data_IF_763391504622
#
_entry.id   IF_763391504622
#
_cell.length_a   1.000
_cell.length_b   1.000
_cell.length_c   1.000
_cell.angle_alpha   90.00
_cell.angle_beta   90.00
_cell.angle_gamma   90.00
#
_symmetry.space_group_name_H-M   'P 1'
#
loop_
_entity.id
_entity.type
_entity.pdbx_description
1 polymer ?
#
# COMPACT_ATOMS: atom_id res chain seq x y z
N UNK A 1 17.27 25.51 -6.90
CA UNK A 1 17.87 24.30 -8.12
C UNK A 1 17.51 23.25 -7.57
N UNK A 2 16.74 22.53 -7.80
CA UNK A 2 16.45 20.85 -7.43
C UNK A 2 17.48 19.96 -7.55
N UNK A 3 17.69 19.31 -6.81
CA UNK A 3 18.35 17.90 -6.66
C UNK A 3 18.20 17.19 -7.15
N UNK A 4 19.43 16.75 -7.99
CA UNK A 4 19.05 15.48 -9.28
C UNK A 4 18.35 14.18 -8.93
N UNK A 5 18.05 14.21 -7.44
CA UNK A 5 16.94 13.11 -6.71
C UNK A 5 15.58 13.70 -7.24
N UNK A 6 15.59 15.09 -6.94
CA UNK A 6 14.44 15.31 -6.91
C UNK A 6 13.23 15.47 -8.18
N UNK A 7 14.41 15.97 -9.08
CA UNK A 7 14.13 16.21 -10.82
C UNK A 7 13.20 13.86 -11.43
N UNK A 8 14.62 13.55 -10.79
CA UNK A 8 14.49 11.82 -11.17
C UNK A 8 13.10 11.49 -10.27
N UNK A 9 12.54 11.32 -8.60
CA UNK A 9 11.24 10.98 -8.50
C UNK A 9 10.24 11.49 -9.31
N UNK A 10 10.58 12.80 -9.49
CA UNK A 10 9.07 13.62 -10.51
C UNK A 10 8.72 12.96 -11.77
N UNK A 11 10.10 12.75 -12.12
CA UNK A 11 9.83 11.89 -13.60
C UNK A 11 9.64 10.20 -13.06
N UNK A 12 9.72 9.63 -11.99
CA UNK A 12 9.13 8.32 -12.16
C UNK A 12 7.41 8.57 -11.62
N UNK A 13 7.07 9.54 -10.98
CA UNK A 13 5.62 9.90 -11.10
C UNK A 13 5.10 10.12 -12.20
N UNK A 14 5.51 11.37 -12.88
CA UNK A 14 5.19 11.28 -14.06
C UNK A 14 5.10 10.07 -14.80
N UNK A 15 5.92 9.30 -14.84
CA UNK A 15 5.88 7.59 -15.87
C UNK A 15 4.52 6.82 -15.13
N UNK A 16 4.34 6.83 -13.83
CA UNK A 16 3.98 5.85 -13.08
C UNK A 16 2.05 6.92 -13.13
N UNK A 17 1.90 7.89 -13.12
CA UNK A 17 0.63 8.63 -13.66
C UNK A 17 0.11 8.30 -14.74
N UNK A 18 -0.21 7.34 -15.10
CA UNK A 18 -0.99 6.92 -16.07
C UNK A 18 -2.81 6.62 -16.07
N UNK A 19 -3.50 6.94 -17.33
CA UNK A 19 -4.84 6.47 -16.98
C UNK A 19 -5.08 5.45 -18.16
N UNK A 20 -4.67 3.97 -18.38
CA UNK A 20 -4.66 3.13 -19.32
C UNK A 20 -6.16 3.04 -18.97
N UNK A 21 -6.96 2.82 -20.57
CA UNK A 21 -8.17 2.87 -20.56
C UNK A 21 -9.29 4.04 -20.29
N UNK A 22 -8.64 4.73 -19.84
CA UNK A 22 -9.26 6.52 -20.07
C UNK A 22 -10.75 6.17 -18.65
N UNK A 23 -10.14 5.80 -17.51
CA UNK A 23 -10.79 5.44 -16.51
C UNK A 23 -11.60 6.71 -15.28
N UNK A 24 -10.83 7.65 -15.48
CA UNK A 24 -11.40 9.10 -15.08
C UNK A 24 -9.79 9.08 -13.64
N UNK A 25 -8.65 8.38 -13.63
CA UNK A 25 -7.87 8.38 -12.69
C UNK A 25 -7.20 9.89 -12.76
N UNK A 26 -6.84 10.71 -13.89
CA UNK A 26 -6.10 11.67 -14.11
C UNK A 26 -6.97 12.63 -14.52
N UNK A 27 -8.61 12.67 -15.06
CA UNK A 27 -9.08 13.74 -16.16
C UNK A 27 -9.17 14.67 -15.69
N UNK A 28 -9.00 15.34 -14.29
CA UNK A 28 -9.09 15.99 -13.55
C UNK A 28 -7.97 17.51 -13.80
N UNK A 29 -6.78 16.64 -14.08
CA UNK A 29 -5.63 16.86 -14.24
C UNK A 29 -5.15 18.39 -15.23
N UNK A 30 -6.41 17.81 -16.32
CA UNK A 30 -6.20 18.67 -17.25
C UNK A 30 -6.28 20.35 -16.85
N UNK A 31 -7.37 20.37 -16.24
CA UNK A 31 -7.97 21.78 -15.75
C UNK A 31 -7.25 21.92 -13.84
N UNK A 32 -6.79 21.02 -13.69
CA UNK A 32 -6.84 22.00 -11.94
C UNK A 32 -4.75 21.31 -12.12
N UNK A 33 -4.43 20.79 -12.78
CA UNK A 33 -3.43 20.01 -12.53
C UNK A 33 -3.05 18.69 -12.41
N UNK A 34 -1.98 18.07 -11.73
CA UNK A 34 -1.42 16.93 -11.28
C UNK A 34 -1.83 16.68 -9.72
N UNK A 35 -3.23 15.92 -9.26
CA UNK A 35 -3.62 15.75 -7.88
C UNK A 35 -1.96 14.80 -7.24
N UNK A 36 -2.29 15.32 -5.97
CA UNK A 36 -1.12 15.27 -5.11
C UNK A 36 0.34 15.72 -5.27
N UNK A 37 0.68 16.78 -6.46
CA UNK A 37 1.85 16.46 -6.76
C UNK A 37 3.23 16.83 -5.23
N UNK A 38 4.29 15.93 -6.23
CA UNK A 38 5.11 15.31 -5.64
C UNK A 38 4.68 14.79 -3.91
N UNK A 39 3.46 13.90 -3.90
CA UNK A 39 3.22 13.25 -2.97
C UNK A 39 4.39 11.80 -2.99
N UNK A 40 4.89 11.15 -4.10
CA UNK A 40 5.81 10.59 -4.29
C UNK A 40 7.17 10.76 -3.51
N UNK A 41 7.61 12.09 -4.00
CA UNK A 41 8.92 12.79 -3.14
C UNK A 41 8.89 12.62 -1.84
N UNK A 42 8.07 13.43 -1.30
CA UNK A 42 7.45 13.18 0.32
C UNK A 42 7.27 12.13 1.07
N UNK A 43 6.75 11.21 0.33
CA UNK A 43 6.33 9.44 0.99
C UNK A 43 8.08 8.93 1.44
N UNK A 44 8.31 9.27 -0.08
CA UNK A 44 9.95 8.96 0.10
C UNK A 44 11.26 9.14 0.67
N UNK A 45 11.18 10.70 1.02
CA UNK A 45 11.81 11.68 1.95
C UNK A 45 11.22 10.93 3.33
N UNK A 46 9.77 10.83 3.68
CA UNK A 46 9.53 10.46 4.82
C UNK A 46 10.03 9.27 5.47
N UNK A 47 10.05 7.96 4.31
CA UNK A 47 10.70 6.73 4.67
C UNK A 47 12.06 6.95 5.02
N UNK A 48 13.13 8.01 4.09
CA UNK A 48 14.40 7.81 4.03
C UNK A 48 14.48 8.63 5.71
N UNK A 49 14.01 9.53 6.26
CA UNK A 49 14.62 9.94 7.47
C UNK A 49 14.34 9.77 8.54
N UNK A 50 13.03 8.69 8.93
CA UNK A 50 12.58 7.94 10.21
C UNK A 50 11.79 6.65 10.20
N UNK A 51 12.13 5.87 9.01
CA UNK A 51 11.92 4.38 8.73
C UNK A 51 12.84 3.45 9.58
N UNK A 52 11.95 2.55 10.41
CA UNK A 52 12.87 1.43 11.45
C UNK A 52 11.82 0.25 10.89
N UNK A 53 11.07 0.10 11.13
CA UNK A 53 9.93 -0.74 10.64
C UNK A 53 8.46 -0.03 9.95
N UNK A 54 8.74 -0.70 8.68
CA UNK A 54 7.11 -0.93 7.98
C UNK A 54 6.57 -1.51 8.04
N UNK A 55 5.08 -1.49 7.67
CA UNK A 55 4.28 -1.99 7.17
C UNK A 55 3.71 -1.82 6.39
N UNK A 56 3.34 -3.06 5.25
CA UNK A 56 3.22 -2.96 4.43
C UNK A 56 1.65 -3.57 4.09
N UNK A 57 0.64 -2.99 4.21
CA UNK A 57 -1.34 -3.84 4.21
C UNK A 57 -1.20 -3.86 2.30
N UNK A 58 -1.54 -4.73 2.01
CA UNK A 58 -2.12 -5.31 0.55
C UNK A 58 -3.18 -5.81 0.27
N UNK A 59 -4.08 -6.12 0.03
CA UNK A 59 -5.01 -7.00 -0.59
C UNK A 59 -6.59 -6.34 -0.97
N UNK A 60 -7.15 -6.96 -2.25
CA UNK A 60 -8.29 -6.16 -2.33
C UNK A 60 -9.35 -7.46 -2.72
N UNK A 61 -10.25 -7.86 -1.71
CA UNK A 61 -11.33 -8.59 -2.17
C UNK A 61 -12.12 -8.45 -2.90
N UNK A 62 -13.01 -8.95 -3.81
CA UNK A 62 -13.80 -8.50 -4.81
C UNK A 62 -15.07 -9.45 -4.43
N UNK A 63 -16.15 -9.58 -3.97
CA UNK A 63 -16.90 -10.25 -3.41
C UNK A 63 -18.48 -10.73 -4.85
N UNK A 64 -18.02 -9.67 -5.36
CA UNK A 64 -18.67 -9.82 -7.05
C UNK A 64 -18.29 -10.01 -8.15
N UNK A 65 -17.14 -10.77 -8.06
CA UNK A 65 -17.03 -11.35 -9.21
C UNK A 65 -17.80 -12.50 -9.59
N UNK A 66 -17.83 -13.07 -11.06
CA UNK A 66 -18.34 -13.95 -11.24
C UNK A 66 -17.54 -14.98 -10.47
N UNK A 67 -16.24 -14.91 -9.75
CA UNK A 67 -15.83 -15.94 -9.08
C UNK A 67 -15.27 -15.19 -7.53
N UNK A 68 -15.94 -15.09 -6.18
CA UNK A 68 -15.45 -14.03 -5.34
C UNK A 68 -14.15 -14.53 -5.61
N UNK A 69 -12.84 -13.49 -5.46
CA UNK A 69 -11.32 -13.72 -5.35
C UNK A 69 -11.34 -12.56 -4.78
N UNK A 70 -9.56 -12.73 -4.17
CA UNK A 70 -8.73 -11.22 -4.08
C UNK A 70 -8.16 -11.02 -5.86
N UNK A 71 -7.82 -9.61 -5.44
CA UNK A 71 -7.54 -8.91 -7.14
C UNK A 71 -5.96 -9.62 -7.15
N UNK A 72 -4.92 -9.08 -7.67
CA UNK A 72 -3.52 -9.33 -8.19
C UNK A 72 -2.59 -8.31 -8.10
N UNK A 73 -3.88 -6.92 -8.04
CA UNK A 73 -2.66 -5.69 -8.11
C UNK A 73 -2.25 -5.73 -6.49
N UNK A 74 -1.57 -4.65 -6.59
CA UNK A 74 -1.14 -4.40 -5.02
C UNK A 74 0.04 -5.12 -4.51
N UNK A 75 -0.35 -7.04 -4.20
CA UNK A 75 0.57 -7.70 -3.30
C UNK A 75 1.80 -7.62 -4.25
N UNK A 76 2.19 -7.91 -5.61
CA UNK A 76 3.35 -7.61 -6.18
C UNK A 76 4.40 -6.58 -6.22
N UNK A 77 3.62 -5.30 -5.54
CA UNK A 77 4.29 -3.93 -5.66
C UNK A 77 4.54 -4.12 -4.30
N UNK A 78 3.67 -4.68 -3.53
CA UNK A 78 4.31 -4.67 -2.05
C UNK A 78 5.40 -5.23 -1.37
N UNK A 79 5.10 -6.46 -1.90
CA UNK A 79 6.34 -7.70 -1.99
C UNK A 79 7.59 -6.88 -2.51
N UNK A 80 8.10 -6.47 -3.53
CA UNK A 80 8.49 -5.73 -4.41
C UNK A 80 9.02 -4.96 -3.21
N UNK A 81 8.36 -3.52 -2.94
CA UNK A 81 8.66 -2.69 -1.37
C UNK A 81 9.38 -2.92 -0.81
N UNK A 82 8.59 -4.06 0.14
CA UNK A 82 8.96 -4.45 0.88
C UNK A 82 10.70 -5.02 0.99
N UNK A 83 11.20 -6.03 0.17
CA UNK A 83 12.31 -6.72 -0.26
C UNK A 83 13.71 -5.16 -0.66
N UNK A 84 12.84 -3.99 -1.46
CA UNK A 84 13.89 -2.86 -1.22
C UNK A 84 14.07 -2.74 -0.10
N UNK A 85 13.23 -2.08 0.64
CA UNK A 85 13.84 -1.43 1.99
C UNK A 85 13.76 -2.33 3.15
N UNK A 86 14.46 -4.07 3.02
CA UNK A 86 15.01 -4.56 3.82
C UNK A 86 16.13 -4.67 3.26
N UNK A 87 16.46 -4.44 1.55
CA UNK A 87 17.67 -3.90 0.88
C UNK A 87 18.56 -2.92 1.91
N UNK A 88 17.68 -1.91 1.96
CA UNK A 88 18.24 -0.76 2.47
C UNK A 88 18.38 -1.03 4.00
N UNK A 89 18.01 -2.06 4.72
CA UNK A 89 18.30 -1.98 6.20
C UNK A 89 17.30 -1.75 6.77
N UNK A 90 15.95 -2.00 6.80
CA UNK A 90 14.85 -1.28 6.91
C UNK A 90 13.80 -2.80 7.31
N UNK A 91 13.22 -2.47 8.24
CA UNK A 91 12.23 -3.68 8.98
C UNK A 91 10.89 -3.86 8.30
N UNK A 92 11.01 -4.95 7.28
CA UNK A 92 9.64 -4.57 6.98
C UNK A 92 8.61 -5.92 7.55
N UNK A 93 7.64 -6.02 7.42
CA UNK A 93 6.04 -7.05 7.70
C UNK A 93 4.87 -6.42 6.45
N UNK A 94 4.76 -7.43 5.52
CA UNK A 94 3.89 -7.56 5.10
C UNK A 94 2.20 -8.21 4.94
N UNK A 95 1.14 -7.30 4.91
CA UNK A 95 0.43 -7.41 5.84
C UNK A 95 -1.42 -7.65 4.71
N UNK A 96 -2.31 -8.84 5.15
CA UNK A 96 -3.22 -9.11 4.03
C UNK A 96 -4.25 -9.35 5.44
N UNK A 97 -5.44 -9.81 4.48
CA UNK A 97 -6.54 -10.57 5.64
C UNK A 97 -6.68 -11.79 4.72
N UNK A 98 -7.39 -12.94 5.54
CA UNK A 98 -7.72 -14.37 5.21
C UNK A 98 -8.76 -14.57 4.00
N UNK A 99 -9.02 -13.60 3.43
CA UNK A 99 -9.63 -13.56 1.94
C UNK A 99 -8.70 -13.40 0.73
N UNK A 100 -7.68 -12.39 0.94
CA UNK A 100 -6.59 -11.82 -0.07
C UNK A 100 -5.29 -13.27 0.23
N UNK A 101 -5.06 -13.60 1.57
CA UNK A 101 -3.81 -14.25 2.10
C UNK A 101 -3.72 -15.62 0.92
N UNK A 102 -4.26 -16.17 0.18
CA UNK A 102 -3.31 -16.85 -1.52
C UNK A 102 -2.83 -16.05 -1.90
N UNK A 103 -3.85 -15.12 -2.49
CA UNK A 103 -2.99 -14.19 -3.43
C UNK A 103 -1.37 -13.49 -3.04
N UNK A 104 -1.28 -13.22 -1.62
CA UNK A 104 -0.15 -12.33 -0.99
C UNK A 104 0.91 -13.41 -0.69
N UNK A 105 0.31 -14.97 -0.48
CA UNK A 105 1.54 -16.06 -0.09
C UNK A 105 1.97 -16.19 -1.22
N UNK A 106 1.39 -16.58 -2.40
CA UNK A 106 1.53 -16.44 -3.59
C UNK A 106 2.63 -15.65 -4.30
N UNK A 107 2.67 -14.52 -3.70
CA UNK A 107 3.61 -13.48 -4.11
C UNK A 107 5.03 -13.46 -3.43
N UNK A 108 4.62 -13.54 -2.30
CA UNK A 108 5.77 -14.08 -1.37
C UNK A 108 6.72 -15.15 -1.63
N UNK A 109 6.04 -16.03 -2.07
CA UNK A 109 6.98 -17.56 -2.48
C UNK A 109 7.73 -17.09 -3.56
N UNK A 110 6.92 -16.55 -4.64
CA UNK A 110 7.44 -16.14 -6.33
C UNK A 110 8.39 -15.18 -6.18
N UNK A 111 9.04 -14.47 -5.33
CA UNK A 111 9.66 -13.03 -4.84
C UNK A 111 10.55 -13.50 -3.63
N UNK A 112 10.64 -14.70 -2.80
CA UNK A 112 11.43 -15.17 -2.34
C UNK A 112 11.42 -14.59 -0.62
N UNK A 113 10.17 -14.01 -0.61
CA UNK A 113 10.26 -12.76 0.37
C UNK A 113 10.19 -14.27 1.48
N UNK A 114 10.41 -13.85 2.98
CA UNK A 114 10.49 -14.35 4.03
C UNK A 114 9.05 -14.46 4.31
N UNK A 115 8.32 -15.63 4.85
CA UNK A 115 7.10 -15.97 5.27
C UNK A 115 6.74 -15.85 6.22
N UNK A 116 7.67 -15.62 7.25
CA UNK A 116 7.88 -15.28 8.42
C UNK A 116 7.64 -13.54 8.77
N UNK A 117 7.90 -12.52 7.71
CA UNK A 117 7.57 -11.47 7.79
C UNK A 117 5.81 -11.18 7.00
N UNK A 118 5.28 -12.75 6.72
CA UNK A 118 3.76 -12.38 6.12
C UNK A 118 2.68 -12.30 7.37
N UNK A 119 2.28 -11.36 7.79
CA UNK A 119 0.80 -11.48 9.29
C UNK A 119 -0.30 -11.77 7.88
N UNK A 120 -0.87 -12.38 8.41
CA UNK A 120 -2.22 -12.68 7.93
C UNK A 120 -3.37 -12.07 9.13
N UNK A 121 -4.50 -11.01 9.11
CA UNK A 121 -5.21 -10.50 10.08
C UNK A 121 -6.29 -11.29 9.93
N UNK A 122 -7.07 -11.60 11.30
CA UNK A 122 -8.51 -11.89 10.90
C UNK A 122 -8.84 -10.70 11.97
N UNK A 123 -9.55 -9.87 11.15
CA UNK A 123 -10.51 -8.67 11.53
C UNK A 123 -12.01 -8.96 12.54
N UNK A 124 -12.10 -10.13 12.74
CA UNK A 124 -13.39 -10.53 13.23
C UNK A 124 -12.80 -10.95 14.85
N UNK A 125 -11.45 -11.23 15.01
CA UNK A 125 -10.97 -11.52 16.50
C UNK A 125 -10.64 -10.04 17.24
N UNK A 126 -11.95 -10.26 18.42
CA UNK A 126 -11.68 -9.03 19.35
C UNK A 126 -10.24 -8.86 19.83
N UNK A 127 -9.91 -7.92 20.01
CA UNK A 127 -8.61 -6.92 20.24
C UNK A 127 -7.31 -7.03 19.54
N UNK A 128 -7.76 -7.31 18.22
CA UNK A 128 -6.72 -7.69 17.12
C UNK A 128 -5.73 -7.04 16.85
N UNK A 129 -6.31 -5.33 16.85
CA UNK A 129 -5.84 -4.24 16.73
C UNK A 129 -4.57 -4.08 17.64
N UNK A 130 -4.68 -3.85 18.76
CA UNK A 130 -3.94 -4.18 19.85
C UNK A 130 -2.55 -5.35 20.30
N UNK A 131 -3.72 -6.53 19.57
CA UNK A 131 -2.66 -7.56 19.50
C UNK A 131 -1.28 -7.30 18.54
N UNK A 132 -1.91 -7.05 17.10
CA UNK A 132 -0.91 -6.82 15.91
C UNK A 132 0.04 -5.30 16.65
N UNK A 133 -0.67 -4.54 17.00
CA UNK A 133 0.30 -2.80 17.47
C UNK A 133 1.43 -2.82 18.24
N UNK A 134 0.97 -4.01 19.54
CA UNK A 134 1.84 -4.29 20.53
C UNK A 134 3.16 -4.96 20.44
N UNK A 135 2.78 -6.25 19.06
CA UNK A 135 4.34 -6.76 19.15
C UNK A 135 5.06 -6.12 17.72
N UNK A 136 4.80 -4.92 17.55
CA UNK A 136 5.51 -3.93 16.40
C UNK A 136 6.39 -2.85 17.20
N UNK A 137 7.23 -2.23 16.25
CA UNK A 137 7.21 -1.06 16.34
C UNK A 137 7.54 0.10 14.82
N UNK A 138 6.12 -0.26 14.71
CA UNK A 138 5.93 0.43 13.43
C UNK A 138 5.92 2.08 13.41
N UNK A 139 7.41 2.13 12.72
CA UNK A 139 7.24 3.70 12.29
C UNK A 139 6.27 4.03 11.06
N UNK A 140 6.09 3.46 9.79
CA UNK A 140 5.77 3.81 8.89
C UNK A 140 4.34 2.69 9.01
N UNK A 141 3.14 2.62 8.60
CA UNK A 141 2.17 2.22 7.29
C UNK A 141 1.94 2.44 5.84
N UNK A 142 2.03 1.33 5.35
CA UNK A 142 1.97 1.81 4.01
C UNK A 142 0.94 0.87 3.41
N UNK A 143 -0.26 1.35 2.79
CA UNK A 143 -1.32 0.90 1.92
C UNK A 143 -1.40 0.49 0.44
N UNK A 144 -1.69 -0.31 0.07
CA UNK A 144 -0.88 -0.88 -1.51
C UNK A 144 -2.08 -1.57 -2.08
N UNK A 145 -3.18 -0.96 -2.88
CA UNK A 145 -4.31 -1.53 -3.08
C UNK A 145 -5.65 -2.44 -1.42
N UNK A 146 -5.15 -1.78 -0.99
CA UNK A 146 -6.16 -1.89 0.08
C UNK A 146 -7.62 -1.36 0.12
N UNK A 147 -8.94 -1.86 0.27
CA UNK A 147 -9.95 -1.00 0.32
C UNK A 147 -9.65 -0.49 1.58
N UNK A 148 -10.70 0.90 1.63
CA UNK A 148 -10.78 1.75 2.56
C UNK A 148 -12.29 1.65 2.65
N UNK A 149 -13.08 2.22 4.29
CA UNK A 149 -14.81 2.00 4.30
C UNK A 149 -14.99 2.78 2.98
N UNK A 150 -16.15 2.23 2.65
CA UNK A 150 -17.19 3.51 2.26
C UNK A 150 -18.26 3.82 3.02
N UNK A 151 -18.52 5.25 2.55
CA UNK A 151 -19.38 5.81 3.39
C UNK A 151 -20.68 6.36 2.85
N UNK A 152 -21.54 6.16 3.57
CA UNK A 152 -22.96 7.23 3.23
C UNK A 152 -22.88 8.37 4.09
N UNK A 153 -22.97 9.44 3.27
CA UNK A 153 -23.32 10.81 3.70
C UNK A 153 -23.44 11.02 5.36
N UNK A 154 -24.53 10.18 5.51
CA UNK A 154 -24.80 9.97 7.42
C UNK A 154 -23.46 9.45 7.99
N UNK A 155 -22.77 7.93 7.56
CA UNK A 155 -21.71 8.07 8.18
C UNK A 155 -19.98 8.66 8.04
N UNK A 156 -20.27 9.68 7.09
CA UNK A 156 -18.99 10.74 6.29
C UNK A 156 -19.32 11.53 7.52
N UNK A 157 -20.26 12.20 7.91
CA UNK A 157 -20.55 13.37 8.83
C UNK A 157 -20.66 13.11 10.33
N UNK A 158 -20.56 11.81 10.42
CA UNK A 158 -20.70 11.25 11.99
C UNK A 158 -18.87 11.22 12.04
N UNK A 159 -18.01 10.98 11.36
CA UNK A 159 -16.50 10.85 11.71
C UNK A 159 -15.84 11.98 12.13
N UNK A 160 -16.36 13.13 12.56
CA UNK A 160 -15.78 14.61 12.94
C UNK A 160 -16.03 14.51 15.12
#
# INVERSE_FOLDING_TARGET
>A
MGTSQTDMIREFDRLIRRDPGKRGLIDSESQFGPLCQDHLLQAAQAIQTGASQVVIITGFYVPGAPVPAAETDGPPGAVLLALILEACGIDTLVVTDELCAPVLTATVDAFGYPRSQLAVLNPDQPGWVESFFSRQKISHLISIERVGPSHTIDSWLAQA
#
